data_IF_539052604471
#
_entry.id   IF_539052604471
#
_cell.length_a   1.000
_cell.length_b   1.000
_cell.length_c   1.000
_cell.angle_alpha   90.00
_cell.angle_beta   90.00
_cell.angle_gamma   90.00
#
_symmetry.space_group_name_H-M   'P 1'
#
loop_
_entity.id
_entity.type
_entity.pdbx_description
1 polymer ?
#
# COMPACT_ATOMS: atom_id res chain seq x y z
N UNK A 1 2.22 -12.92 -38.61
CA UNK A 1 2.97 -11.72 -37.34
C UNK A 1 2.84 -12.39 -36.07
N UNK A 2 4.18 -12.76 -35.44
CA UNK A 2 3.95 -12.55 -34.04
C UNK A 2 4.06 -10.86 -33.07
N UNK A 3 2.67 -10.70 -33.16
CA UNK A 3 3.35 -9.37 -32.54
C UNK A 3 3.63 -9.08 -31.18
N UNK A 4 4.49 -8.37 -30.58
CA UNK A 4 4.90 -8.31 -28.94
C UNK A 4 4.04 -7.06 -28.49
N UNK A 5 3.85 -7.27 -27.17
CA UNK A 5 3.49 -6.33 -26.44
C UNK A 5 4.47 -5.64 -25.71
N UNK A 6 4.43 -4.30 -25.07
CA UNK A 6 5.57 -3.68 -24.24
C UNK A 6 4.34 -3.37 -23.02
N UNK A 7 4.90 -3.41 -21.79
CA UNK A 7 3.66 -3.18 -20.80
C UNK A 7 4.41 -2.32 -19.84
N UNK A 8 3.74 -1.66 -18.94
CA UNK A 8 4.51 -0.83 -18.61
C UNK A 8 3.70 -1.05 -16.91
N UNK A 9 4.69 -1.66 -15.93
CA UNK A 9 4.34 -2.36 -15.15
C UNK A 9 4.56 -1.76 -13.84
N UNK A 10 3.95 -2.17 -12.51
CA UNK A 10 4.13 -1.25 -11.43
C UNK A 10 3.90 -2.11 -9.95
N UNK A 11 4.48 -1.88 -9.33
CA UNK A 11 4.07 -2.68 -8.18
C UNK A 11 3.33 -1.68 -7.08
N UNK A 12 2.17 -2.50 -6.82
CA UNK A 12 1.08 -1.57 -5.83
C UNK A 12 1.86 -1.42 -4.73
N UNK A 13 1.88 -0.44 -4.15
CA UNK A 13 2.63 0.59 -3.36
C UNK A 13 3.57 1.33 -3.45
N UNK A 14 4.49 1.06 -4.98
CA UNK A 14 5.61 1.55 -4.95
C UNK A 14 5.43 2.95 -5.75
N UNK A 15 6.07 3.89 -5.55
CA UNK A 15 6.11 5.46 -6.10
C UNK A 15 5.91 5.35 -7.92
N UNK A 16 5.52 6.19 -8.70
CA UNK A 16 5.24 6.07 -9.80
C UNK A 16 6.68 5.70 -10.72
N UNK A 17 7.44 6.48 -10.65
CA UNK A 17 8.62 6.73 -11.15
C UNK A 17 9.45 5.03 -10.99
N UNK A 18 9.19 4.38 -10.46
CA UNK A 18 9.77 2.72 -9.96
C UNK A 18 8.60 2.35 -11.28
N UNK A 19 7.95 2.36 -12.27
CA UNK A 19 7.53 1.89 -13.30
C UNK A 19 8.22 0.98 -13.97
N UNK A 20 8.13 0.13 -14.74
CA UNK A 20 9.70 -0.55 -15.31
C UNK A 20 8.54 -1.29 -16.63
N UNK A 21 9.22 -1.48 -17.57
CA UNK A 21 8.52 -1.94 -18.83
C UNK A 21 8.84 -3.45 -19.13
N UNK A 22 8.03 -4.13 -19.58
CA UNK A 22 8.23 -5.76 -19.63
C UNK A 22 8.06 -5.83 -21.58
N UNK A 23 8.48 -6.66 -21.52
CA UNK A 23 8.29 -6.79 -23.11
C UNK A 23 8.08 -8.61 -23.44
N UNK A 24 6.64 -8.66 -23.94
CA UNK A 24 5.93 -10.00 -23.64
C UNK A 24 5.03 -9.71 -25.32
N UNK A 25 5.45 -11.49 -26.06
CA UNK A 25 4.77 -12.07 -27.43
C UNK A 25 3.34 -12.36 -26.87
N UNK A 26 2.25 -11.41 -28.07
CA UNK A 26 1.04 -11.47 -27.50
C UNK A 26 0.27 -12.90 -27.73
N UNK A 27 1.00 -13.87 -28.33
CA UNK A 27 0.75 -14.89 -28.01
C UNK A 27 0.86 -16.20 -26.99
N UNK A 28 1.65 -15.41 -25.81
CA UNK A 28 1.78 -16.01 -24.79
C UNK A 28 0.57 -15.92 -23.98
N UNK A 29 0.88 -15.98 -22.39
CA UNK A 29 0.30 -16.27 -21.38
C UNK A 29 0.40 -15.53 -20.28
N UNK A 30 -0.76 -14.85 -19.50
CA UNK A 30 -0.18 -13.94 -18.16
C UNK A 30 0.71 -14.87 -17.44
N UNK A 31 1.03 -16.35 -17.21
CA UNK A 31 1.68 -17.26 -16.74
C UNK A 31 3.19 -16.23 -16.77
N UNK A 32 3.62 -16.29 -18.56
CA UNK A 32 5.10 -16.29 -18.87
C UNK A 32 5.23 -14.89 -18.47
N UNK A 33 4.12 -13.86 -18.53
CA UNK A 33 4.09 -12.52 -17.88
C UNK A 33 5.00 -12.33 -16.55
N UNK A 34 3.97 -13.32 -15.68
CA UNK A 34 4.50 -13.25 -14.48
C UNK A 34 6.29 -13.68 -14.15
N UNK A 35 6.55 -14.38 -14.83
CA UNK A 35 8.22 -15.07 -15.34
C UNK A 35 8.91 -14.05 -15.52
N UNK A 36 8.66 -13.56 -16.36
CA UNK A 36 9.61 -12.14 -16.85
C UNK A 36 9.57 -10.84 -16.02
N UNK A 37 8.26 -11.19 -15.20
CA UNK A 37 8.27 -9.66 -14.36
C UNK A 37 9.36 -9.86 -13.07
N UNK A 38 8.67 -11.20 -12.67
CA UNK A 38 9.85 -11.81 -11.81
C UNK A 38 11.28 -11.12 -12.11
N UNK A 39 11.74 -11.83 -13.41
CA UNK A 39 12.98 -11.35 -14.01
C UNK A 39 13.39 -10.52 -13.95
N UNK A 40 12.90 -9.31 -14.22
CA UNK A 40 12.80 -7.84 -14.65
C UNK A 40 13.31 -7.37 -13.11
N UNK A 41 12.56 -7.43 -11.91
CA UNK A 41 12.94 -6.84 -10.85
C UNK A 41 13.06 -8.10 -9.42
N UNK A 42 14.11 -8.84 -10.10
CA UNK A 42 14.57 -10.46 -9.20
C UNK A 42 14.76 -9.65 -7.41
N UNK A 43 15.69 -8.88 -7.07
CA UNK A 43 15.31 -8.61 -5.95
C UNK A 43 14.22 -8.38 -5.11
N UNK A 44 13.26 -7.56 -5.61
CA UNK A 44 12.30 -7.15 -5.34
C UNK A 44 11.06 -8.13 -5.23
N UNK A 45 11.41 -9.16 -5.95
CA UNK A 45 10.79 -10.83 -5.86
C UNK A 45 11.36 -11.76 -5.30
N UNK A 46 12.35 -11.56 -4.87
CA UNK A 46 13.46 -13.14 -3.99
C UNK A 46 12.60 -13.62 -3.20
N UNK A 47 11.84 -13.41 -2.44
CA UNK A 47 11.13 -14.25 -1.37
C UNK A 47 9.47 -14.67 -2.40
N UNK A 48 9.10 -13.90 -3.80
CA UNK A 48 8.24 -14.25 -3.96
C UNK A 48 8.35 -15.36 -5.50
N UNK A 49 7.65 -16.71 -5.57
CA UNK A 49 7.27 -17.19 -6.91
C UNK A 49 7.47 -16.37 -7.92
N UNK A 50 6.82 -16.94 -9.27
CA UNK A 50 6.64 -16.26 -10.17
C UNK A 50 4.63 -16.36 -10.40
N UNK A 51 4.35 -17.36 -9.76
CA UNK A 51 3.13 -18.23 -9.86
C UNK A 51 2.33 -17.58 -8.63
N UNK A 52 3.00 -16.72 -7.71
CA UNK A 52 2.45 -16.12 -6.23
C UNK A 52 2.16 -14.86 -6.73
N UNK A 53 2.83 -13.96 -8.22
CA UNK A 53 2.39 -12.92 -8.23
C UNK A 53 0.89 -13.03 -9.09
N UNK A 54 0.21 -12.00 -8.04
CA UNK A 54 -0.88 -11.24 -8.86
C UNK A 54 -0.97 -10.04 -9.53
N UNK A 55 -1.41 -10.12 -11.22
CA UNK A 55 -1.38 -9.18 -11.59
C UNK A 55 -2.66 -8.56 -11.91
N UNK A 56 -3.24 -7.27 -12.19
CA UNK A 56 -4.54 -6.42 -12.94
C UNK A 56 -3.73 -6.01 -14.26
N UNK A 57 -4.83 -6.16 -15.05
CA UNK A 57 -4.83 -5.49 -16.35
C UNK A 57 -5.33 -3.72 -15.58
N UNK A 58 -4.56 -2.67 -15.97
CA UNK A 58 -5.54 -1.41 -16.03
C UNK A 58 -5.32 -0.77 -16.79
N UNK A 59 -5.97 0.39 -16.93
CA UNK A 59 -5.47 1.60 -18.19
C UNK A 59 -5.50 2.59 -17.48
N UNK A 60 -4.28 3.07 -17.17
CA UNK A 60 -3.74 4.52 -16.36
C UNK A 60 -3.29 5.46 -17.21
N UNK A 61 -3.63 6.52 -17.88
CA UNK A 61 -2.64 7.73 -18.55
C UNK A 61 -1.32 8.05 -17.08
N UNK A 62 -0.64 7.75 -17.76
CA UNK A 62 0.81 8.87 -17.36
C UNK A 62 1.01 10.06 -17.22
N UNK A 63 -0.11 10.77 -16.74
CA UNK A 63 -0.17 12.49 -16.64
C UNK A 63 -0.16 12.83 -15.02
N UNK A 64 -0.11 13.88 -15.29
CA UNK A 64 -0.22 14.71 -13.84
C UNK A 64 -1.43 14.18 -12.82
N UNK A 65 -2.85 13.34 -13.37
CA UNK A 65 -3.99 12.67 -12.84
C UNK A 65 -3.52 11.41 -12.48
N UNK A 66 -2.05 10.36 -12.93
CA UNK A 66 -2.04 9.46 -12.74
C UNK A 66 -1.89 8.74 -11.19
N UNK A 67 -1.29 9.77 -9.86
CA UNK A 67 -1.40 9.25 -9.03
C UNK A 67 -2.66 9.73 -7.75
N UNK A 68 -3.36 10.04 -8.76
CA UNK A 68 -4.67 10.32 -7.97
C UNK A 68 -5.52 8.99 -8.45
N UNK A 69 -5.87 8.74 -9.88
CA UNK A 69 -6.47 7.53 -10.65
C UNK A 69 -5.93 6.16 -9.73
N UNK A 70 -4.91 6.53 -9.69
CA UNK A 70 -4.14 5.15 -8.90
C UNK A 70 -4.41 4.63 -7.33
N UNK A 71 -4.71 6.19 -6.62
CA UNK A 71 -5.32 5.62 -5.38
C UNK A 71 -6.64 5.51 -5.55
N UNK A 72 -7.36 6.35 -6.24
CA UNK A 72 -8.90 5.58 -6.35
C UNK A 72 -9.13 4.29 -7.18
N UNK A 73 -8.00 3.29 -7.14
CA UNK A 73 -8.30 2.08 -8.23
C UNK A 73 -8.77 1.50 -7.38
N UNK A 74 -9.73 0.88 -7.10
CA UNK A 74 -10.45 -0.49 -6.85
C UNK A 74 -9.81 -1.67 -7.51
N UNK A 75 -9.36 -2.44 -6.33
CA UNK A 75 -8.75 -4.12 -7.03
C UNK A 75 -9.43 -4.77 -6.44
N UNK A 76 -10.46 -5.70 -7.05
CA UNK A 76 -11.05 -6.78 -7.24
C UNK A 76 -10.03 -8.10 -7.44
N UNK A 77 -10.24 -8.61 -6.11
CA UNK A 77 -9.09 -10.03 -6.42
C UNK A 77 -9.86 -10.85 -6.92
N UNK A 78 -10.90 -11.37 -7.35
CA UNK A 78 -11.78 -11.75 -8.38
C UNK A 78 -11.47 -11.32 -10.30
N UNK A 79 -11.20 -10.22 -9.94
CA UNK A 79 -10.73 -9.37 -11.28
C UNK A 79 -9.09 -10.25 -11.81
N UNK A 80 -8.02 -10.27 -10.84
CA UNK A 80 -7.29 -10.57 -11.48
C UNK A 80 -7.12 -11.22 -12.41
N UNK A 81 -5.51 -11.62 -13.30
CA UNK A 81 -5.59 -12.06 -14.50
C UNK A 81 -5.20 -12.98 -14.30
N UNK A 82 -6.06 -14.61 -14.56
CA UNK A 82 -5.71 -15.82 -14.48
C UNK A 82 -4.50 -16.33 -15.51
N UNK A 83 -3.87 -16.96 -15.05
CA UNK A 83 -1.81 -17.33 -15.58
C UNK A 83 -2.13 -17.81 -16.36
N UNK A 84 -3.19 -18.38 -17.32
CA UNK A 84 -3.94 -19.25 -18.60
C UNK A 84 -4.29 -18.45 -19.79
N UNK A 85 -4.61 -17.53 -18.90
CA UNK A 85 -5.28 -16.15 -20.45
C UNK A 85 -3.96 -16.36 -21.17
N UNK A 86 -4.13 -16.04 -22.45
CA UNK A 86 -3.50 -15.57 -23.66
C UNK A 86 -3.71 -14.11 -23.79
N UNK A 87 -2.42 -13.31 -23.84
CA UNK A 87 -2.05 -12.14 -23.80
C UNK A 87 -2.78 -11.43 -25.10
N UNK A 88 -3.13 -11.81 -25.81
CA UNK A 88 -4.60 -11.48 -26.73
C UNK A 88 -5.70 -11.40 -25.84
N UNK A 89 -6.41 -12.23 -25.50
CA UNK A 89 -7.11 -12.07 -24.83
C UNK A 89 -7.35 -11.06 -23.71
N UNK A 90 -5.82 -11.09 -23.10
CA UNK A 90 -6.25 -9.80 -22.03
C UNK A 90 -6.37 -7.97 -22.73
N UNK A 91 -6.02 -8.33 -23.74
CA UNK A 91 -5.88 -6.80 -24.60
C UNK A 91 -6.23 -6.80 -25.97
N UNK A 92 -7.71 -6.43 -25.85
CA UNK A 92 -8.77 -6.12 -26.60
C UNK A 92 -8.27 -5.14 -28.33
N UNK A 93 -7.65 -4.42 -27.11
CA UNK A 93 -6.55 -3.68 -28.46
C UNK A 93 -4.91 -3.34 -28.12
N UNK A 94 -3.77 -3.02 -28.82
CA UNK A 94 -2.77 -2.88 -28.56
C UNK A 94 -2.35 -1.80 -27.26
N UNK A 95 -2.20 -2.25 -26.22
CA UNK A 95 -1.65 -1.55 -25.00
C UNK A 95 -0.88 -0.17 -25.36
N UNK A 96 -1.83 1.05 -25.26
CA UNK A 96 -1.56 2.24 -25.50
C UNK A 96 -0.27 2.60 -24.87
N UNK A 97 0.41 3.51 -25.48
CA UNK A 97 1.95 4.40 -24.84
C UNK A 97 1.82 5.62 -23.91
N UNK A 98 2.42 5.30 -23.07
CA UNK A 98 1.91 6.19 -21.70
C UNK A 98 1.02 5.81 -21.01
N UNK A 99 0.81 4.52 -20.84
CA UNK A 99 -0.39 4.40 -20.06
C UNK A 99 0.43 3.25 -18.77
N UNK A 100 -0.10 3.10 -17.61
CA UNK A 100 0.11 1.94 -16.96
C UNK A 100 -0.79 0.95 -17.39
N UNK A 101 -0.11 -0.33 -17.56
CA UNK A 101 -0.38 -1.43 -18.26
C UNK A 101 -0.90 -2.87 -17.05
N UNK A 102 0.02 -2.64 -16.14
CA UNK A 102 -0.30 -4.06 -15.22
C UNK A 102 0.24 -3.42 -13.86
N UNK A 103 -0.38 -3.54 -12.82
CA UNK A 103 -0.15 -3.31 -11.54
C UNK A 103 0.19 -4.80 -11.14
N UNK A 104 1.32 -4.98 -10.24
CA UNK A 104 1.89 -6.39 -9.87
C UNK A 104 1.83 -6.06 -8.49
N UNK A 105 0.97 -7.36 -7.77
CA UNK A 105 1.08 -7.38 -6.34
C UNK A 105 1.63 -8.85 -6.13
N UNK A 106 3.09 -8.95 -4.98
CA UNK A 106 3.57 -10.25 -4.84
C UNK A 106 2.67 -11.14 -3.64
N UNK A 107 2.35 -12.18 -3.89
CA UNK A 107 1.54 -13.01 -2.57
C UNK A 107 2.54 -14.31 -2.77
N UNK A 108 2.61 -14.65 -1.44
CA UNK A 108 3.70 -15.40 -0.74
C UNK A 108 2.99 -17.02 -0.58
N UNK A 109 3.83 -17.91 -1.04
CA UNK A 109 3.13 -19.32 -1.14
C UNK A 109 2.75 -19.36 0.00
N UNK A 110 1.37 -20.59 0.12
CA UNK A 110 0.85 -21.17 0.92
C UNK A 110 1.19 -22.32 1.51
N UNK A 111 1.80 -21.73 3.06
CA UNK A 111 2.52 -22.84 3.61
C UNK A 111 3.32 -22.02 5.10
N UNK A 112 3.30 -20.93 5.04
CA UNK A 112 3.65 -19.88 6.20
C UNK A 112 2.10 -19.36 6.88
N UNK A 113 2.25 -19.53 7.69
CA UNK A 113 0.99 -19.07 8.47
C UNK A 113 1.05 -17.72 8.20
N UNK A 114 -0.85 -17.59 7.91
CA UNK A 114 -0.98 -16.02 7.56
C UNK A 114 0.00 -15.09 7.91
N UNK A 115 0.45 -14.49 7.43
CA UNK A 115 1.49 -13.45 7.51
C UNK A 115 0.71 -12.18 5.62
N UNK A 116 0.30 -11.40 5.71
CA UNK A 116 0.38 -9.99 5.26
C UNK A 116 1.59 -9.63 4.50
N UNK A 117 2.41 -10.49 3.51
CA UNK A 117 3.63 -10.35 3.22
C UNK A 117 4.05 -8.91 3.13
N UNK A 118 5.43 -9.02 3.53
CA UNK A 118 5.71 -7.16 3.78
C UNK A 118 5.88 -6.28 3.23
N UNK A 119 4.49 -5.58 3.17
CA UNK A 119 4.28 -4.40 2.07
C UNK A 119 4.21 -3.32 3.52
N UNK A 120 5.37 -2.61 2.91
CA UNK A 120 6.12 -1.72 3.58
C UNK A 120 4.76 -0.48 3.72
N UNK A 121 4.21 0.08 4.77
CA UNK A 121 2.87 1.00 4.42
C UNK A 121 3.67 2.18 5.52
N UNK A 122 3.09 3.13 5.11
CA UNK A 122 3.87 4.74 5.18
C UNK A 122 2.67 5.06 5.93
N UNK A 123 2.63 5.29 6.88
CA UNK A 123 1.60 6.00 8.32
C UNK A 123 1.96 7.45 8.96
N UNK A 124 1.20 8.46 7.94
CA UNK A 124 1.13 9.47 8.88
C UNK A 124 0.28 9.70 10.05
N UNK A 125 1.23 10.33 11.05
CA UNK A 125 0.95 9.92 12.40
C UNK A 125 1.25 11.37 12.91
N UNK A 126 -0.05 11.48 14.02
CA UNK A 126 -0.03 12.92 14.92
C UNK A 126 -0.40 13.01 16.19
N UNK A 127 0.74 13.58 17.23
CA UNK A 127 0.00 13.47 18.21
C UNK A 127 -1.17 14.31 18.80
N UNK A 128 -2.19 13.68 19.32
CA UNK A 128 -2.97 14.18 19.73
C UNK A 128 -2.59 15.80 20.66
N UNK A 129 -3.46 16.95 20.33
CA UNK A 129 -3.79 18.11 20.50
C UNK A 129 -2.14 18.51 19.42
N UNK A 130 -1.77 18.18 19.18
CA UNK A 130 -0.35 19.03 18.80
C UNK A 130 -1.04 19.55 16.79
N UNK A 131 -0.25 20.62 16.56
CA UNK A 131 -0.77 21.39 15.37
C UNK A 131 -0.76 20.52 14.09
N UNK A 132 -1.58 20.58 13.25
CA UNK A 132 -1.17 19.63 11.90
C UNK A 132 -0.28 19.68 11.26
N UNK A 133 0.81 20.74 11.58
CA UNK A 133 2.40 20.78 10.65
C UNK A 133 3.15 19.73 11.36
N UNK A 134 2.87 19.29 12.90
CA UNK A 134 3.71 18.18 13.50
C UNK A 134 3.55 16.67 12.41
N UNK A 135 2.44 16.44 11.65
CA UNK A 135 2.24 15.14 11.21
C UNK A 135 3.78 14.83 10.93
N UNK A 136 3.76 13.43 10.92
CA UNK A 136 5.11 12.75 10.87
C UNK A 136 4.65 11.90 10.28
N UNK A 137 5.57 11.29 9.49
CA UNK A 137 5.63 9.76 8.53
C UNK A 137 6.64 8.64 9.65
N UNK A 138 5.79 6.92 9.87
CA UNK A 138 6.10 5.90 10.40
C UNK A 138 6.36 5.10 9.33
N UNK A 139 7.39 4.44 8.85
CA UNK A 139 7.46 2.94 8.28
C UNK A 139 7.13 2.05 8.91
N UNK A 140 6.25 1.33 8.83
CA UNK A 140 6.28 -0.26 9.21
C UNK A 140 5.66 -1.29 8.24
N UNK A 141 5.95 -2.20 8.40
CA UNK A 141 5.46 -3.21 7.75
C UNK A 141 4.45 -4.34 8.05
N UNK A 142 3.56 -4.52 7.36
CA UNK A 142 1.93 -4.99 7.12
C UNK A 142 1.68 -6.04 8.34
N UNK A 143 2.98 -6.60 8.38
CA UNK A 143 3.40 -8.01 8.89
C UNK A 143 3.58 -7.87 10.72
N UNK A 144 3.85 -6.34 10.74
CA UNK A 144 4.27 -6.30 12.19
C UNK A 144 2.59 -6.20 12.42
N UNK A 145 2.73 -5.70 13.96
CA UNK A 145 1.59 -5.66 14.74
C UNK A 145 2.04 -4.00 15.69
N UNK A 146 0.45 -3.23 15.99
CA UNK A 146 0.48 -2.86 16.68
C UNK A 146 1.86 -2.25 18.08
N UNK A 147 1.84 -2.90 18.61
CA UNK A 147 3.17 -2.99 19.48
C UNK A 147 4.20 -2.98 18.86
N UNK A 148 4.72 -3.40 17.49
CA UNK A 148 5.70 -2.97 17.00
C UNK A 148 5.58 -1.24 16.57
N UNK A 149 4.97 -0.98 16.16
CA UNK A 149 4.42 0.59 15.55
C UNK A 149 4.64 1.64 16.97
N UNK A 150 4.16 1.47 18.16
CA UNK A 150 4.43 1.17 19.40
C UNK A 150 5.72 2.18 19.49
N UNK A 151 6.96 1.02 19.10
CA UNK A 151 7.88 1.22 19.20
C UNK A 151 8.57 2.23 18.49
N UNK A 152 8.18 2.47 17.21
CA UNK A 152 8.48 2.60 16.09
C UNK A 152 8.22 4.31 16.33
N UNK A 153 7.11 4.62 16.69
CA UNK A 153 6.65 6.19 17.21
C UNK A 153 7.81 6.43 18.15
N UNK A 154 8.02 5.96 19.45
CA UNK A 154 8.80 6.15 20.06
C UNK A 154 10.56 6.65 19.88
N UNK A 155 10.61 5.60 18.79
CA UNK A 155 12.14 5.81 18.52
C UNK A 155 12.27 7.04 17.56
N UNK A 156 10.97 7.26 16.97
CA UNK A 156 10.66 8.59 15.25
C UNK A 156 10.88 10.00 16.39
N UNK A 157 10.23 9.61 17.55
CA UNK A 157 10.22 10.81 18.45
C UNK A 157 10.60 10.72 20.28
N UNK A 158 11.88 10.14 19.83
CA UNK A 158 12.47 10.05 20.99
C UNK A 158 12.56 11.12 22.48
N UNK A 159 12.56 11.97 22.36
CA UNK A 159 12.65 13.61 22.87
C UNK A 159 11.33 13.35 23.25
N UNK A 160 9.92 13.61 22.64
CA UNK A 160 8.78 13.76 23.48
C UNK A 160 8.02 12.50 24.04
N UNK A 161 8.65 11.27 23.62
CA UNK A 161 8.52 10.03 24.33
C UNK A 161 9.30 9.73 25.44
N UNK A 162 10.28 9.98 25.98
CA UNK A 162 11.23 9.59 26.37
C UNK A 162 10.78 9.09 27.97
N UNK A 163 10.07 9.77 28.65
CA UNK A 163 9.72 9.11 29.65
C UNK A 163 8.39 8.56 29.95
N UNK A 164 7.81 8.12 28.88
CA UNK A 164 6.48 7.81 28.33
C UNK A 164 6.91 6.04 27.87
N UNK A 165 6.34 5.16 28.22
CA UNK A 165 6.36 3.63 27.74
C UNK A 165 5.46 3.28 26.50
N UNK A 166 6.11 2.66 25.93
CA UNK A 166 5.51 1.74 24.58
C UNK A 166 4.25 1.78 24.98
N UNK A 167 3.83 0.61 25.49
CA UNK A 167 2.31 0.31 25.93
C UNK A 167 1.35 1.00 26.57
N UNK A 168 2.06 2.41 26.96
CA UNK A 168 1.55 3.84 27.48
C UNK A 168 0.76 4.62 26.33
N UNK A 169 1.57 4.19 25.28
CA UNK A 169 1.00 5.32 23.89
C UNK A 169 -0.33 4.48 24.07
N UNK A 170 -1.56 5.20 23.31
CA UNK A 170 -2.74 4.71 22.73
C UNK A 170 -2.81 5.35 21.21
N UNK A 171 -3.32 4.85 20.35
CA UNK A 171 -3.47 4.49 18.82
C UNK A 171 -4.96 5.04 18.28
N UNK A 172 -5.07 5.33 17.52
CA UNK A 172 -6.60 5.23 17.11
C UNK A 172 -6.24 5.01 15.18
N UNK A 173 -6.65 4.68 14.73
CA UNK A 173 -6.82 4.46 13.00
C UNK A 173 -7.85 5.72 12.50
N UNK A 174 -7.28 6.41 11.32
CA UNK A 174 -8.16 7.61 11.09
C UNK A 174 -7.90 7.34 9.57
N UNK A 175 -8.66 8.35 9.00
CA UNK A 175 -8.65 8.14 7.28
C UNK A 175 -8.72 9.34 7.08
N UNK A 176 -8.34 10.92 7.01
CA UNK A 176 -8.75 12.49 7.09
C UNK A 176 -7.92 12.90 6.32
N UNK A 177 -8.11 13.44 4.89
CA UNK A 177 -7.65 14.32 4.03
C UNK A 177 -7.47 15.25 4.59
N UNK A 178 -5.91 15.44 4.26
CA UNK A 178 -4.53 16.58 4.70
C UNK A 178 -5.42 17.68 4.21
N UNK A 179 -5.94 18.40 3.65
CA UNK A 179 -6.51 19.66 3.31
C UNK A 179 -6.77 20.54 3.83
N UNK A 180 -8.20 21.96 3.55
CA UNK A 180 -7.53 23.01 3.91
C UNK A 180 -8.56 23.14 4.72
N UNK A 181 -9.22 21.51 4.88
CA UNK A 181 -10.82 21.34 6.03
C UNK A 181 -10.32 20.68 7.39
N UNK A 182 -8.82 20.42 7.08
CA UNK A 182 -8.15 19.23 8.10
C UNK A 182 -8.29 20.09 9.35
N UNK A 183 -7.90 20.93 9.84
CA UNK A 183 -8.16 21.29 11.10
C UNK A 183 -9.68 21.30 11.72
N UNK A 184 -10.17 21.41 11.17
CA UNK A 184 -12.03 21.49 11.39
C UNK A 184 -12.15 19.95 11.55
N UNK A 185 -11.73 19.08 10.71
CA UNK A 185 -12.06 17.48 10.58
C UNK A 185 -11.41 16.90 11.88
N UNK A 186 -9.87 17.10 11.94
CA UNK A 186 -9.22 16.88 13.59
C UNK A 186 -10.35 17.11 14.44
N UNK A 187 -9.92 18.25 14.42
CA UNK A 187 -11.21 18.36 15.62
C UNK A 187 -12.66 17.78 16.16
N UNK A 188 -13.32 17.71 14.97
CA UNK A 188 -14.89 16.74 14.93
C UNK A 188 -14.10 15.40 15.39
N UNK A 189 -13.59 14.89 15.04
CA UNK A 189 -12.82 13.29 15.25
C UNK A 189 -12.10 13.34 16.48
N UNK A 190 -11.70 14.07 16.92
CA UNK A 190 -10.94 14.59 18.65
C UNK A 190 -11.93 14.57 18.84
N UNK A 191 -13.19 15.45 18.84
CA UNK A 191 -14.12 15.68 19.92
C UNK A 191 -15.60 14.59 20.53
N UNK A 192 -15.64 13.84 19.31
CA UNK A 192 -16.82 13.07 18.78
C UNK A 192 -16.56 11.78 18.34
N UNK A 193 -15.56 11.29 17.73
CA UNK A 193 -15.37 10.15 17.27
C UNK A 193 -14.35 8.99 18.35
N UNK A 194 -13.16 10.05 18.40
CA UNK A 194 -12.14 9.46 19.85
C UNK A 194 -13.03 9.03 21.31
N UNK A 195 -13.73 10.18 21.66
CA UNK A 195 -14.51 9.87 22.74
C UNK A 195 -14.84 8.48 23.21
N UNK A 196 -15.39 7.84 21.80
CA UNK A 196 -16.36 6.54 22.20
C UNK A 196 -15.75 5.41 21.39
N UNK A 197 -14.48 5.93 20.50
CA UNK A 197 -13.98 4.83 20.04
C UNK A 197 -12.72 4.19 20.54
N UNK A 198 -12.75 2.88 20.34
CA UNK A 198 -11.47 1.97 21.00
C UNK A 198 -10.48 2.45 20.20
N UNK A 199 -9.29 2.52 21.29
CA UNK A 199 -7.95 2.47 20.62
C UNK A 199 -7.45 0.81 19.94
N UNK A 200 -6.73 1.02 19.14
CA UNK A 200 -5.76 -0.59 18.72
C UNK A 200 -5.47 -1.26 19.50
N UNK A 201 -5.86 -2.52 19.53
CA UNK A 201 -4.82 -3.61 20.24
C UNK A 201 -3.73 -3.88 19.95
N UNK A 202 -2.50 -3.49 21.07
CA UNK A 202 -0.92 -4.23 20.39
C UNK A 202 -0.88 -5.25 19.77
N UNK A 203 -1.50 -6.53 20.23
CA UNK A 203 -1.74 -7.41 19.00
C UNK A 203 -2.19 -7.80 17.87
N UNK A 204 -3.02 -6.69 17.52
CA UNK A 204 -3.22 -6.53 15.91
C UNK A 204 -2.50 -6.01 15.06
N UNK A 205 -2.58 -6.97 13.65
CA UNK A 205 -1.76 -7.00 12.78
C UNK A 205 -2.10 -5.95 12.13
N UNK A 206 -0.67 -5.12 11.51
CA UNK A 206 -0.85 -4.57 10.50
C UNK A 206 -1.83 -4.42 9.13
N UNK A 207 -2.08 -5.66 9.05
CA UNK A 207 -2.94 -5.82 7.78
C UNK A 207 -4.37 -6.14 8.73
N UNK A 208 -4.71 -6.34 9.24
CA UNK A 208 -5.88 -6.36 10.03
C UNK A 208 -6.54 -4.81 9.82
N UNK A 209 -5.41 -4.04 10.41
CA UNK A 209 -5.41 -2.33 11.17
C UNK A 209 -6.04 -2.12 9.67
N UNK A 210 -5.01 -2.62 8.70
CA UNK A 210 -5.07 -1.47 7.10
C UNK A 210 -5.62 -2.59 6.50
N UNK A 211 -6.51 -2.70 5.95
CA UNK A 211 -7.57 -3.44 5.02
C UNK A 211 -7.35 -2.99 3.73
N UNK A 212 -6.90 -1.94 3.52
CA UNK A 212 -6.35 -1.35 2.10
C UNK A 212 -5.45 -0.22 2.28
N UNK A 213 -3.99 -0.58 1.33
CA UNK A 213 -2.94 0.95 1.50
C UNK A 213 -3.21 1.67 2.02
N UNK A 214 -2.47 2.63 3.17
CA UNK A 214 -3.47 3.88 3.57
C UNK A 214 -2.96 4.79 2.45
N UNK A 215 -4.02 5.77 2.17
CA UNK A 215 -4.12 7.06 1.47
C UNK A 215 -2.87 7.90 1.39
N UNK A 216 -2.24 8.44 0.28
CA UNK A 216 -1.49 9.33 0.33
C UNK A 216 -2.03 10.73 0.61
N UNK A 217 -1.03 11.54 1.55
CA UNK A 217 -1.83 13.00 2.05
C UNK A 217 -3.31 12.65 2.67
N UNK A 218 -3.21 11.09 3.39
CA UNK A 218 -4.33 11.69 4.60
C UNK A 218 -3.44 11.47 6.30
N UNK A 219 -3.84 11.53 6.89
CA UNK A 219 -3.66 11.70 8.59
C UNK A 219 -3.90 10.36 8.65
N UNK A 220 -3.72 9.05 9.04
CA UNK A 220 -3.83 7.35 9.68
C UNK A 220 -3.78 6.96 10.94
N UNK A 221 -2.65 7.60 11.79
CA UNK A 221 -3.17 7.30 13.22
C UNK A 221 -3.16 8.89 14.22
N UNK A 222 -3.93 8.48 14.86
CA UNK A 222 -3.81 9.56 16.31
C UNK A 222 -3.15 8.83 17.21
N UNK A 223 -2.33 9.81 17.87
CA UNK A 223 -1.30 9.26 19.09
C UNK A 223 -1.93 10.06 20.69
N UNK A 224 -2.25 9.18 21.69
CA UNK A 224 -2.32 9.70 22.63
C UNK A 224 -1.61 8.96 23.86
N UNK A 225 -1.07 9.39 25.17
CA UNK A 225 -0.91 8.82 26.09
C UNK A 225 -1.32 9.87 27.12
N UNK A 226 -1.27 8.63 28.24
CA UNK A 226 -1.38 9.37 30.18
C UNK A 226 -0.20 9.08 30.91
N UNK A 227 0.60 10.50 31.17
CA UNK A 227 1.24 11.18 32.16
C UNK A 227 0.65 10.44 33.19
#
# INVERSE_FOLDING_TARGET
MISKFNLNCLVLGDHPRNIFPVKISSTKIVGNLKDLIKEKNKHKFDAADAKDLELWKVDLLLDDTFERNLNELQLDHKKSLSPVDEMLKVFDSPPQPMHLHILVQPLLPAGIPHQAGHLLINLNCLVFGDHPWYIFPIKIVSTEIVGDLKNLIKEKNKHEFDAVDAKDLELWKVDLPVDDNFERNLKIVNELELSHKQSLSPVDGMFEVFDSPPRHKHLHIIIAYIL
#
